data_IF_426318674014
#
_entry.id   IF_426318674014
#
_cell.length_a   1.000
_cell.length_b   1.000
_cell.length_c   1.000
_cell.angle_alpha   90.00
_cell.angle_beta   90.00
_cell.angle_gamma   90.00
#
_symmetry.space_group_name_H-M   'P 1'
#
loop_
_entity.id
_entity.type
_entity.pdbx_description
1 polymer ?
#
# COMPACT_ATOMS: atom_id res chain seq x y z
N UNK A 1 -3.50 -15.38 1.55
CA UNK A 1 -2.89 -16.82 0.73
C UNK A 1 -2.79 -18.32 0.94
N UNK A 2 -2.23 -18.64 2.12
CA UNK A 2 -1.97 -19.97 2.72
C UNK A 2 -3.99 -20.14 3.00
N UNK A 3 -4.48 -19.38 3.80
CA UNK A 3 -6.15 -19.84 4.00
C UNK A 3 -6.98 -20.13 2.80
N UNK A 4 -6.58 -19.53 1.49
CA UNK A 4 -7.03 -19.73 0.43
C UNK A 4 -6.60 -20.53 0.09
N UNK A 5 -5.07 -21.10 -0.04
CA UNK A 5 -4.66 -22.52 -0.74
C UNK A 5 -5.23 -23.82 0.46
N UNK A 6 -5.41 -23.20 1.65
CA UNK A 6 -5.86 -24.48 2.47
C UNK A 6 -7.34 -24.96 1.51
N UNK A 7 -8.08 -24.21 1.88
CA UNK A 7 -9.66 -24.40 1.42
C UNK A 7 -9.55 -24.71 0.34
N UNK A 8 -8.96 -24.56 -0.68
CA UNK A 8 -8.92 -25.08 -2.16
C UNK A 8 -8.29 -26.34 -1.80
N UNK A 9 -7.56 -26.76 -1.43
CA UNK A 9 -6.80 -27.81 -1.46
C UNK A 9 -8.00 -29.40 -0.80
N UNK A 10 -8.34 -28.41 0.26
CA UNK A 10 -10.01 -29.76 1.25
C UNK A 10 -10.70 -29.86 0.46
N UNK A 11 -11.46 -28.37 -0.87
CA UNK A 11 -12.24 -28.54 -1.68
C UNK A 11 -12.13 -29.44 -2.75
N UNK A 12 -10.55 -30.10 -2.84
CA UNK A 12 -10.22 -30.31 -4.31
C UNK A 12 -10.16 -32.10 -3.83
N UNK A 13 -10.22 -32.19 -2.51
CA UNK A 13 -10.40 -33.80 -1.83
C UNK A 13 -11.65 -34.18 -2.30
N UNK A 14 -12.49 -33.26 -1.38
CA UNK A 14 -14.21 -33.33 -1.57
C UNK A 14 -14.94 -33.56 -2.88
N UNK A 15 -14.08 -32.77 -4.19
CA UNK A 15 -14.58 -32.95 -5.58
C UNK A 15 -14.10 -34.07 -5.95
N UNK A 16 -12.89 -34.55 -5.86
CA UNK A 16 -12.28 -35.91 -5.91
C UNK A 16 -13.06 -37.21 -5.18
N UNK A 17 -13.48 -36.92 -3.96
CA UNK A 17 -14.87 -37.82 -3.69
C UNK A 17 -15.76 -37.80 -4.46
N UNK A 18 -16.80 -36.44 -5.05
CA UNK A 18 -17.59 -36.51 -5.63
C UNK A 18 -17.50 -37.47 -7.03
N UNK A 19 -16.15 -36.79 -8.07
CA UNK A 19 -15.78 -37.47 -9.22
C UNK A 19 -16.12 -39.22 -8.90
N UNK A 20 -15.79 -39.67 -8.30
CA UNK A 20 -15.92 -41.12 -8.20
C UNK A 20 -17.11 -41.51 -7.53
N UNK A 21 -18.00 -41.20 -6.78
CA UNK A 21 -19.24 -40.96 -6.80
C UNK A 21 -20.22 -41.04 -7.54
N UNK A 22 -19.63 -40.25 -8.89
CA UNK A 22 -20.01 -40.03 -9.86
C UNK A 22 -20.26 -40.70 -10.96
N UNK A 23 -19.04 -41.35 -11.20
CA UNK A 23 -18.54 -42.97 -11.62
C UNK A 23 -19.33 -43.78 -11.58
N UNK A 24 -19.30 -44.22 -10.16
CA UNK A 24 -20.09 -45.50 -9.37
C UNK A 24 -22.11 -45.21 -9.95
N UNK A 25 -22.46 -43.62 -9.54
CA UNK A 25 -23.88 -43.58 -9.96
C UNK A 25 -24.06 -43.72 -11.42
N UNK A 26 -23.46 -43.39 -12.28
CA UNK A 26 -23.49 -43.69 -13.81
C UNK A 26 -23.50 -44.78 -13.84
N UNK A 27 -22.46 -46.14 -13.43
CA UNK A 27 -22.18 -47.42 -13.75
C UNK A 27 -23.55 -47.98 -13.03
N UNK A 28 -24.19 -47.69 -11.69
CA UNK A 28 -25.35 -47.75 -11.85
C UNK A 28 -27.11 -47.43 -12.48
N UNK A 29 -26.80 -46.50 -13.63
CA UNK A 29 -27.78 -46.05 -14.50
C UNK A 29 -28.78 -44.68 -14.03
N UNK A 30 -27.57 -44.08 -12.22
CA UNK A 30 -28.46 -42.99 -11.79
C UNK A 30 -28.18 -41.94 -12.63
N UNK A 31 -27.06 -41.53 -13.15
CA UNK A 31 -26.66 -40.11 -13.88
C UNK A 31 -26.04 -40.53 -15.56
N UNK A 32 -26.09 -39.42 -16.23
CA UNK A 32 -25.64 -39.70 -17.28
C UNK A 32 -23.77 -39.38 -17.55
N UNK A 33 -23.27 -39.59 -18.70
CA UNK A 33 -21.68 -39.17 -19.11
C UNK A 33 -21.55 -37.72 -19.07
N UNK A 34 -22.41 -36.83 -19.52
CA UNK A 34 -22.28 -35.84 -19.47
C UNK A 34 -22.04 -34.98 -18.10
N UNK A 35 -22.89 -35.63 -16.65
CA UNK A 35 -22.65 -35.21 -15.07
C UNK A 35 -21.40 -35.10 -14.17
N UNK A 36 -20.60 -36.57 -15.29
CA UNK A 36 -19.49 -37.03 -14.83
C UNK A 36 -18.56 -36.25 -15.40
N UNK A 37 -18.48 -36.22 -16.33
CA UNK A 37 -17.43 -35.12 -17.65
C UNK A 37 -17.78 -33.96 -16.41
N UNK A 38 -18.57 -32.80 -16.71
CA UNK A 38 -19.18 -31.97 -16.07
C UNK A 38 -17.95 -31.75 -14.46
N UNK A 39 -17.94 -32.85 -13.37
CA UNK A 39 -17.62 -33.43 -12.20
C UNK A 39 -16.18 -33.12 -12.43
N UNK A 40 -15.58 -33.99 -13.02
CA UNK A 40 -14.32 -33.74 -13.65
C UNK A 40 -13.63 -32.45 -14.22
N UNK A 41 -14.53 -31.91 -14.71
CA UNK A 41 -14.02 -30.24 -15.15
C UNK A 41 -13.66 -29.60 -14.47
N UNK A 42 -14.79 -29.27 -13.17
CA UNK A 42 -14.30 -28.87 -12.15
C UNK A 42 -13.33 -29.03 -11.09
N UNK A 43 -13.10 -30.63 -10.85
CA UNK A 43 -12.30 -31.13 -10.41
C UNK A 43 -11.14 -30.38 -11.02
N UNK A 44 -10.68 -30.87 -12.24
CA UNK A 44 -9.35 -30.24 -12.84
C UNK A 44 -9.55 -28.12 -12.44
N UNK A 45 -10.18 -27.95 -12.83
CA UNK A 45 -10.95 -26.06 -12.29
C UNK A 45 -9.63 -25.91 -11.13
N UNK A 46 -10.43 -26.77 -9.58
CA UNK A 46 -9.72 -26.37 -8.63
C UNK A 46 -8.25 -26.92 -8.65
N UNK A 47 -8.01 -28.12 -9.32
CA UNK A 47 -6.40 -28.53 -9.19
C UNK A 47 -5.32 -27.02 -9.74
N UNK A 48 -6.13 -26.38 -10.99
CA UNK A 48 -5.34 -25.41 -11.74
C UNK A 48 -4.79 -24.33 -10.47
N UNK A 49 -6.41 -23.85 -9.94
CA UNK A 49 -6.47 -22.86 -9.10
C UNK A 49 -5.07 -22.97 -7.88
N UNK A 50 -5.07 -24.17 -7.46
CA UNK A 50 -3.79 -24.37 -6.18
C UNK A 50 -2.43 -23.99 -7.04
N UNK A 51 -2.37 -24.91 -8.46
CA UNK A 51 -1.08 -24.26 -8.79
C UNK A 51 -1.15 -22.77 -8.97
N UNK A 52 -1.76 -22.15 -9.23
CA UNK A 52 -1.61 -20.42 -8.85
C UNK A 52 -1.57 -19.81 -8.27
N UNK A 53 -2.22 -20.46 -6.97
CA UNK A 53 -2.00 -20.05 -5.43
C UNK A 53 -0.42 -20.38 -5.19
N UNK A 54 -0.01 -21.70 -5.26
CA UNK A 54 1.24 -21.87 -4.53
C UNK A 54 2.21 -20.87 -5.72
N UNK A 55 2.06 -20.69 -7.15
CA UNK A 55 2.63 -19.42 -7.38
C UNK A 55 2.77 -18.31 -6.50
N UNK A 56 1.54 -17.67 -6.37
CA UNK A 56 1.23 -16.31 -5.74
C UNK A 56 1.94 -16.11 -4.85
N UNK A 57 1.81 -17.59 -3.53
CA UNK A 57 2.51 -17.48 -2.61
C UNK A 57 4.15 -17.61 -2.85
N UNK A 58 4.77 -18.17 -3.44
CA UNK A 58 5.78 -17.96 -3.76
C UNK A 58 6.39 -16.40 -4.68
N UNK A 59 5.71 -16.20 -5.55
CA UNK A 59 5.98 -14.16 -5.56
C UNK A 59 5.82 -13.59 -4.84
N UNK A 60 4.75 -13.59 -3.70
CA UNK A 60 4.84 -12.71 -2.47
C UNK A 60 6.21 -13.06 -1.49
N UNK A 61 6.56 -14.39 -0.87
CA UNK A 61 8.04 -14.35 -0.34
C UNK A 61 8.88 -13.88 -1.43
N UNK A 62 9.16 -14.10 -2.46
CA UNK A 62 10.11 -13.51 -3.40
C UNK A 62 9.92 -12.00 -3.06
N UNK A 63 8.99 -11.15 -3.13
CA UNK A 63 8.98 -10.03 -3.06
C UNK A 63 9.49 -9.72 -1.22
N UNK A 64 8.67 -10.90 -0.61
CA UNK A 64 9.26 -10.44 0.85
C UNK A 64 10.87 -10.12 1.18
N UNK A 65 10.75 -11.64 0.80
CA UNK A 65 12.53 -11.89 0.48
C UNK A 65 13.95 -10.58 0.45
N UNK A 66 13.45 -9.70 -1.07
CA UNK A 66 13.88 -9.09 -1.45
C UNK A 66 13.57 -7.50 -0.62
N UNK A 67 12.66 -6.92 -0.10
CA UNK A 67 12.27 -6.17 0.76
C UNK A 67 13.67 -6.59 2.54
N UNK A 68 13.52 -7.52 2.56
CA UNK A 68 14.43 -7.99 3.10
C UNK A 68 15.99 -7.94 3.26
N UNK A 69 16.40 -8.07 2.05
CA UNK A 69 17.64 -7.98 1.38
C UNK A 69 17.99 -9.34 1.27
N UNK A 70 17.66 -10.08 1.41
CA UNK A 70 17.64 -11.92 1.23
C UNK A 70 17.52 -12.65 0.01
N UNK A 71 18.69 -13.47 -0.11
CA UNK A 71 17.93 -14.18 -1.27
C UNK A 71 16.89 -14.82 -1.26
N UNK A 72 15.95 -15.15 -2.36
CA UNK A 72 14.40 -15.51 -2.31
C UNK A 72 14.08 -16.96 -0.97
N UNK A 73 14.04 -17.33 -0.25
CA UNK A 73 13.75 -18.18 0.31
C UNK A 73 11.97 -18.60 0.40
N UNK A 74 11.65 -19.41 1.32
CA UNK A 74 10.36 -19.62 1.99
C UNK A 74 10.60 -18.65 3.42
N UNK A 75 9.28 -18.09 3.61
CA UNK A 75 9.68 -17.41 5.04
C UNK A 75 8.52 -18.12 5.98
N UNK A 76 8.96 -17.92 7.29
CA UNK A 76 8.28 -18.66 8.24
C UNK A 76 7.08 -17.71 8.29
N UNK A 77 5.33 -18.07 8.74
CA UNK A 77 4.56 -17.10 8.79
C UNK A 77 3.70 -17.94 10.22
N UNK A 78 2.56 -16.59 10.63
CA UNK A 78 1.44 -17.64 11.33
C UNK A 78 0.47 -17.59 10.40
N UNK A 79 -0.41 -17.71 11.56
CA UNK A 79 -2.12 -18.58 10.66
C UNK A 79 -2.71 -17.00 10.69
N UNK A 80 -3.49 -16.48 9.69
CA UNK A 80 -4.32 -15.13 9.84
C UNK A 80 -5.34 -15.49 10.97
N UNK A 81 -5.55 -16.27 11.09
CA UNK A 81 -6.46 -16.70 12.29
C UNK A 81 -5.72 -15.77 13.78
N UNK A 82 -5.12 -16.10 13.99
CA UNK A 82 -4.18 -15.39 15.22
C UNK A 82 -3.78 -13.96 15.06
N UNK A 83 -4.60 -13.13 14.24
CA UNK A 83 -4.13 -11.95 13.88
C UNK A 83 -5.19 -11.08 14.82
N UNK A 84 -4.90 -10.37 15.85
CA UNK A 84 -5.41 -9.83 16.50
C UNK A 84 -5.24 -8.14 16.34
N UNK A 85 -6.56 -8.20 15.50
CA UNK A 85 -6.61 -6.25 15.40
C UNK A 85 -7.20 -5.23 16.63
N UNK A 86 -6.42 -4.43 16.89
CA UNK A 86 -7.14 -3.20 17.79
C UNK A 86 -8.52 -3.14 18.00
N UNK A 87 -9.03 -3.20 19.10
CA UNK A 87 -10.53 -3.08 19.29
C UNK A 87 -11.41 -2.10 19.06
N UNK A 88 -10.47 -0.52 18.98
CA UNK A 88 -11.31 -0.13 18.73
C UNK A 88 -10.56 1.11 18.19
N UNK A 89 -11.40 1.46 16.87
CA UNK A 89 -11.04 2.61 15.82
C UNK A 89 -11.80 3.64 16.19
N UNK A 90 -11.67 4.92 17.33
CA UNK A 90 -12.60 5.87 17.08
C UNK A 90 -12.96 7.13 16.03
N UNK A 91 -14.15 6.89 15.56
CA UNK A 91 -14.19 8.25 15.11
C UNK A 91 -13.45 9.39 15.52
N UNK A 92 -13.03 10.42 15.36
CA UNK A 92 -12.54 11.46 15.64
C UNK A 92 -11.23 11.67 15.41
N UNK A 93 -10.37 11.85 14.20
CA UNK A 93 -8.57 11.97 14.74
C UNK A 93 -8.79 13.50 14.81
N UNK A 94 -7.80 14.01 15.93
CA UNK A 94 -7.13 15.68 16.15
C UNK A 94 -6.12 15.60 14.77
N UNK A 95 -6.68 16.80 14.11
CA UNK A 95 -5.72 17.24 12.99
C UNK A 95 -4.33 17.51 12.93
N UNK A 96 -4.21 17.71 14.90
CA UNK A 96 -2.99 17.49 15.12
C UNK A 96 -2.00 16.24 15.18
N UNK A 97 -2.94 14.85 15.23
CA UNK A 97 -2.21 13.79 13.85
C UNK A 97 -1.22 13.58 12.59
N UNK A 98 -2.36 14.82 12.00
CA UNK A 98 -1.97 14.80 10.43
C UNK A 98 -0.49 15.55 10.74
N UNK A 99 -0.08 16.24 11.31
CA UNK A 99 1.29 17.16 11.26
C UNK A 99 2.48 16.01 11.71
N UNK A 100 2.11 14.49 11.88
CA UNK A 100 2.89 13.79 12.42
C UNK A 100 3.30 12.89 11.13
N UNK A 101 2.86 13.43 10.23
CA UNK A 101 2.90 12.69 8.36
C UNK A 101 4.23 13.54 7.63
N UNK A 102 4.98 12.38 7.40
CA UNK A 102 6.09 12.84 6.56
C UNK A 102 5.82 13.67 5.64
N UNK A 103 4.92 13.25 4.69
CA UNK A 103 4.21 14.43 3.31
C UNK A 103 3.76 15.71 3.87
N UNK A 104 3.38 15.79 4.92
CA UNK A 104 2.59 17.00 5.27
C UNK A 104 3.74 18.04 5.95
N UNK A 105 5.04 17.08 7.05
CA UNK A 105 5.80 18.01 7.31
C UNK A 105 6.78 18.41 6.30
N UNK A 106 7.06 17.43 5.09
CA UNK A 106 7.86 17.98 4.05
C UNK A 106 7.52 19.03 2.85
N UNK A 107 5.70 18.92 2.87
CA UNK A 107 4.95 20.02 2.59
C UNK A 107 5.59 21.63 2.97
N UNK A 108 4.82 21.18 4.25
CA UNK A 108 5.52 22.40 5.55
C UNK A 108 6.58 23.26 5.01
N UNK A 109 7.77 22.17 4.99
CA UNK A 109 9.37 22.61 4.92
C UNK A 109 9.34 23.17 3.60
N UNK A 110 8.79 22.73 2.61
CA UNK A 110 8.78 23.37 1.40
C UNK A 110 8.36 24.80 1.06
N UNK A 111 7.03 24.76 2.29
CA UNK A 111 6.60 26.29 2.11
C UNK A 111 7.45 26.96 3.21
N UNK A 112 8.30 26.95 3.96
CA UNK A 112 9.22 27.45 4.53
C UNK A 112 10.29 28.06 3.87
N UNK A 113 10.81 27.36 2.74
CA UNK A 113 12.06 27.41 1.87
C UNK A 113 11.70 28.08 1.23
N UNK A 114 10.56 28.41 0.13
CA UNK A 114 9.91 29.16 -0.51
C UNK A 114 9.73 30.60 0.41
N UNK A 115 9.67 30.28 1.39
CA UNK A 115 9.28 31.95 2.54
C UNK A 115 10.71 32.60 2.57
N UNK A 116 11.95 31.86 2.82
CA UNK A 116 13.14 32.21 2.88
C UNK A 116 13.68 32.44 1.68
N UNK A 117 13.29 32.11 0.59
CA UNK A 117 13.67 32.63 -1.05
C UNK A 117 12.92 33.73 -1.47
N UNK A 118 12.08 34.04 -0.75
CA UNK A 118 11.11 35.26 -1.00
C UNK A 118 11.89 36.35 -0.36
N UNK A 119 12.65 36.07 1.02
CA UNK A 119 12.75 36.81 1.47
C UNK A 119 14.39 37.63 1.07
N UNK A 120 14.88 36.40 0.41
CA UNK A 120 16.51 36.48 -0.25
C UNK A 120 16.11 37.58 -1.33
N UNK A 121 15.08 37.16 -2.20
CA UNK A 121 14.70 37.94 -3.09
C UNK A 121 14.17 39.79 -3.25
N UNK A 122 13.73 39.70 -1.72
CA UNK A 122 13.88 41.10 -1.45
C UNK A 122 15.04 41.55 -1.04
N UNK A 123 15.95 40.89 0.30
CA UNK A 123 17.19 41.06 -0.05
C UNK A 123 18.19 42.25 -1.05
N UNK A 124 17.84 41.45 -2.22
CA UNK A 124 18.87 41.77 -3.21
C UNK A 124 18.35 43.36 -3.58
N UNK A 125 17.54 44.22 -2.91
CA UNK A 125 17.29 44.89 -3.19
C UNK A 125 17.95 46.25 -2.12
N UNK A 126 18.64 45.49 -1.07
CA UNK A 126 19.58 45.81 -0.50
C UNK A 126 20.70 46.50 -0.93
N UNK A 127 21.94 47.03 -0.07
CA UNK A 127 23.49 46.97 -0.47
C UNK A 127 23.92 45.58 -0.02
N UNK A 128 24.60 44.82 -1.03
CA UNK A 128 26.04 43.60 -0.25
C UNK A 128 27.06 44.72 0.03
N UNK A 129 27.73 43.75 1.14
CA UNK A 129 28.49 44.19 1.59
C UNK A 129 29.47 42.72 1.58
N UNK A 130 30.55 42.95 1.21
CA UNK A 130 31.81 42.23 0.75
C UNK A 130 33.43 42.23 1.44
N UNK A 131 33.41 41.28 1.88
CA UNK A 131 35.09 41.75 3.14
C UNK A 131 36.10 40.99 2.37
N UNK A 132 37.38 41.16 1.96
CA UNK A 132 37.99 40.26 1.75
C UNK A 132 39.16 40.72 2.11
N UNK A 133 39.94 39.48 2.53
CA UNK A 133 41.59 39.51 2.96
C UNK A 133 42.61 38.35 2.06
N UNK A 134 43.59 39.28 2.21
CA UNK A 134 44.47 38.48 1.74
C UNK A 134 45.73 38.24 2.35
N UNK A 135 46.43 37.06 3.25
CA UNK A 135 48.01 36.97 3.80
C UNK A 135 48.47 36.45 3.46
N UNK A 136 49.79 36.85 3.09
CA UNK A 136 51.34 35.91 2.00
C UNK A 136 52.24 36.53 2.68
N UNK A 137 53.56 36.23 2.01
CA UNK A 137 55.09 36.42 1.74
C UNK A 137 55.39 37.00 0.22
N UNK A 138 55.63 37.96 0.01
CA UNK A 138 56.24 38.10 -1.45
C UNK A 138 57.53 38.15 -1.62
N UNK A 139 57.80 37.20 -2.31
CA UNK A 139 59.75 37.13 -2.40
C UNK A 139 59.52 37.32 -4.12
N UNK A 140 60.77 37.57 -4.60
CA UNK A 140 61.19 38.63 -5.59
C UNK A 140 61.82 37.21 -6.88
N UNK A 141 62.19 36.09 -5.91
CA UNK A 141 62.96 35.06 -6.63
C UNK A 141 62.75 33.63 -6.44
N UNK A 142 61.26 33.47 -6.61
CA UNK A 142 60.44 32.45 -6.53
C UNK A 142 60.42 31.75 -5.34
N UNK A 143 60.11 29.97 -5.45
CA UNK A 143 59.66 29.14 -4.07
C UNK A 143 60.42 29.37 -3.05
N UNK A 144 61.38 29.80 -2.31
CA UNK A 144 61.85 30.33 -1.15
C UNK A 144 61.61 31.50 -0.17
N UNK A 145 61.11 31.24 0.68
CA UNK A 145 60.88 32.09 1.72
C UNK A 145 62.55 33.03 1.91
N UNK A 146 63.09 33.81 1.39
CA UNK A 146 63.80 34.36 1.55
C UNK A 146 64.60 35.23 2.90
N UNK A 147 63.06 35.97 2.70
CA UNK A 147 62.92 37.13 4.16
C UNK A 147 61.78 37.46 4.35
N UNK A 148 61.53 36.48 5.99
CA UNK A 148 60.09 36.30 6.70
C UNK A 148 59.59 37.84 6.95
N UNK A 149 60.50 39.42 6.58
CA UNK A 149 59.88 40.56 7.08
C UNK A 149 59.20 41.01 6.15
N UNK A 150 58.56 40.38 4.81
CA UNK A 150 58.03 40.90 3.81
C UNK A 150 56.84 40.17 3.67
N UNK A 151 56.25 40.20 5.00
CA UNK A 151 54.74 39.84 5.02
C UNK A 151 53.57 41.48 4.65
N UNK A 152 53.05 40.50 3.42
CA UNK A 152 51.62 41.19 3.35
C UNK A 152 50.54 41.01 3.47
N UNK A 153 49.40 41.85 4.38
CA UNK A 153 48.40 41.71 5.29
C UNK A 153 47.23 43.16 4.26
N UNK A 154 46.47 42.08 3.33
CA UNK A 154 45.15 43.43 2.95
C UNK A 154 44.06 43.35 3.71
N UNK A 155 43.51 43.72 4.09
CA UNK A 155 41.53 43.63 3.99
C UNK A 155 41.19 44.50 3.71
N UNK A 156 39.90 44.31 2.29
CA UNK A 156 38.74 45.57 1.55
C UNK A 156 37.59 44.83 2.03
N UNK A 157 36.63 46.43 2.12
CA UNK A 157 35.67 45.93 2.44
C UNK A 157 34.95 47.05 1.57
N UNK A 158 33.83 45.80 0.70
CA UNK A 158 33.16 46.93 -0.32
C UNK A 158 31.89 46.76 -0.03
N UNK A 159 31.27 47.84 -0.93
CA UNK A 159 29.60 48.11 -0.55
C UNK A 159 29.27 48.30 -2.02
N UNK A 160 28.14 47.19 -2.23
CA UNK A 160 27.75 47.67 -4.03
C UNK A 160 26.25 47.54 -3.60
N UNK A 161 26.01 48.21 -4.38
CA UNK A 161 24.15 48.47 -4.72
C UNK A 161 23.52 48.51 -6.01
N UNK A 162 23.24 47.45 -6.72
CA UNK A 162 22.84 47.79 -7.95
C UNK A 162 21.29 48.90 -8.18
N UNK A 163 21.59 49.76 -8.98
CA UNK A 163 20.80 50.90 -8.91
C UNK A 163 19.76 50.61 -9.93
N UNK A 164 20.33 49.92 -11.42
CA UNK A 164 19.58 49.85 -12.21
C UNK A 164 20.20 47.86 -13.23
N UNK A 165 19.29 47.51 -12.41
CA UNK A 165 19.32 45.90 -13.02
C UNK A 165 18.42 45.07 -14.22
N UNK A 166 18.27 46.11 -15.12
CA UNK A 166 17.43 45.80 -16.02
C UNK A 166 15.86 45.21 -15.38
N UNK A 167 15.30 45.56 -14.35
CA UNK A 167 14.03 44.62 -13.86
C UNK A 167 14.46 43.68 -13.32
N UNK A 168 15.40 42.82 -13.43
CA UNK A 168 16.05 41.25 -12.88
C UNK A 168 15.08 41.43 -10.96
N UNK A 169 15.90 42.30 -10.53
CA UNK A 169 15.53 42.11 -9.10
C UNK A 169 13.77 42.03 -9.07
N UNK A 170 13.08 42.79 -9.82
CA UNK A 170 11.69 42.63 -9.97
C UNK A 170 11.18 41.57 -10.33
N UNK A 171 11.50 41.01 -11.14
CA UNK A 171 10.98 39.88 -12.05
C UNK A 171 11.53 38.76 -10.73
N UNK A 172 12.99 38.60 -10.20
CA UNK A 172 13.06 37.77 -9.61
C UNK A 172 12.14 37.68 -7.99
N UNK A 173 11.57 38.89 -7.45
CA UNK A 173 11.05 38.69 -6.32
C UNK A 173 9.58 38.42 -6.54
N UNK A 174 8.79 38.91 -8.35
CA UNK A 174 7.56 38.38 -8.44
C UNK A 174 7.46 37.01 -8.74
N UNK A 175 8.31 36.11 -9.07
CA UNK A 175 9.09 34.78 -9.32
C UNK A 175 9.00 33.90 -7.73
N UNK A 176 9.54 34.62 -6.96
CA UNK A 176 9.62 34.07 -5.89
C UNK A 176 8.24 34.06 -4.86
N UNK A 177 7.48 35.77 -5.34
CA UNK A 177 6.00 35.17 -4.54
C UNK A 177 5.02 34.13 -4.93
N UNK A 178 5.27 34.28 -6.00
CA UNK A 178 4.60 32.97 -7.30
C UNK A 178 4.95 31.25 -6.65
N UNK A 179 5.45 31.73 -6.57
CA UNK A 179 6.58 30.18 -5.58
C UNK A 179 6.06 29.96 -4.54
N UNK A 180 5.90 31.20 -3.78
CA UNK A 180 5.38 30.95 -2.26
C UNK A 180 4.49 30.49 -2.15
N UNK A 181 3.42 31.57 -3.44
CA UNK A 181 1.96 30.83 -3.28
C UNK A 181 1.44 29.55 -3.63
N UNK A 182 2.24 28.99 -4.65
CA UNK A 182 2.16 27.88 -5.19
C UNK A 182 2.69 26.80 -4.03
N UNK A 183 3.86 26.94 -3.19
CA UNK A 183 4.16 26.13 -2.06
C UNK A 183 2.78 25.96 -1.05
N UNK A 184 2.43 26.88 -0.80
CA UNK A 184 1.16 26.98 0.09
C UNK A 184 -0.11 26.78 -0.75
N UNK A 185 -0.41 26.50 -1.55
CA UNK A 185 -1.43 25.36 -2.44
C UNK A 185 -1.02 24.21 -1.86
N UNK A 186 -0.28 23.60 -2.44
CA UNK A 186 0.92 22.69 -2.14
C UNK A 186 0.58 21.72 -0.92
N UNK A 187 1.12 22.95 0.22
CA UNK A 187 0.57 22.87 1.33
C UNK A 187 -0.84 22.30 1.81
N UNK A 188 -1.89 22.82 1.03
CA UNK A 188 -3.32 23.26 1.34
C UNK A 188 -3.73 21.54 1.08
N UNK A 189 -3.12 20.99 -0.26
CA UNK A 189 -3.52 20.00 -0.90
C UNK A 189 -2.74 18.63 -0.53
N UNK A 190 -2.07 18.75 0.44
CA UNK A 190 -1.55 18.12 1.13
C UNK A 190 -2.09 17.52 2.35
N UNK A 191 -2.28 18.52 3.59
CA UNK A 191 -3.60 18.54 4.44
C UNK A 191 -4.40 17.64 3.83
N UNK A 192 -5.39 18.59 3.18
CA UNK A 192 -6.78 17.40 2.24
C UNK A 192 -6.36 16.09 1.98
N UNK A 193 -5.32 15.68 1.00
CA UNK A 193 -4.98 14.16 0.87
C UNK A 193 -4.82 13.93 2.15
N UNK A 194 -4.10 14.12 3.19
CA UNK A 194 -4.10 13.52 4.44
C UNK A 194 -5.85 13.12 5.01
N UNK A 195 -6.23 13.94 5.21
CA UNK A 195 -7.67 13.53 5.84
C UNK A 195 -8.20 12.61 4.67
N UNK A 196 -8.52 13.02 3.34
CA UNK A 196 -9.00 11.98 2.81
C UNK A 196 -8.40 10.82 2.90
N UNK A 197 -7.29 10.44 3.01
CA UNK A 197 -6.81 8.67 3.54
C UNK A 197 -7.15 8.51 4.57
N UNK A 198 -7.24 9.07 5.68
CA UNK A 198 -7.63 8.94 6.62
C UNK A 198 -9.52 8.26 6.61
N UNK A 199 -10.72 9.76 6.08
CA UNK A 199 -11.70 9.30 5.63
C UNK A 199 -11.72 7.63 5.32
N UNK A 200 -10.97 6.85 4.12
CA UNK A 200 -11.17 6.45 3.37
C UNK A 200 -10.81 4.94 3.65
N UNK A 201 -10.00 4.85 4.73
CA UNK A 201 -9.67 4.29 5.32
C UNK A 201 -10.33 3.88 5.93
N UNK A 202 -11.17 4.77 7.13
CA UNK A 202 -12.02 4.28 8.03
C UNK A 202 -13.42 3.87 7.17
N UNK A 203 -13.56 4.24 6.14
CA UNK A 203 -14.72 3.81 5.16
C UNK A 203 -14.67 1.90 4.59
N UNK A 204 -13.28 2.04 4.33
CA UNK A 204 -12.86 0.62 3.99
C UNK A 204 -12.89 -0.62 5.03
N UNK A 205 -12.28 -0.09 6.53
CA UNK A 205 -12.89 -0.54 7.40
C UNK A 205 -13.93 -1.21 7.56
N UNK A 206 -15.36 -0.22 7.92
CA UNK A 206 -16.41 0.04 8.13
C UNK A 206 -16.98 -1.10 6.91
N UNK A 207 -16.90 -1.24 5.46
CA UNK A 207 -17.48 -1.71 4.50
C UNK A 207 -17.01 -3.14 4.80
N UNK A 208 -16.06 -3.55 5.45
CA UNK A 208 -14.85 -4.69 5.41
C UNK A 208 -15.59 -5.39 6.54
N UNK A 209 -16.14 -4.72 7.41
CA UNK A 209 -16.75 -5.56 8.54
C UNK A 209 -18.42 -5.80 8.38
N UNK A 210 -18.94 -4.79 7.51
CA UNK A 210 -20.17 -4.94 7.21
C UNK A 210 -20.13 -6.50 6.14
N UNK A 211 -19.41 -6.15 5.22
CA UNK A 211 -19.27 -7.49 4.34
C UNK A 211 -19.13 -8.50 5.30
N UNK A 212 -18.30 -8.94 6.49
CA UNK A 212 -17.56 -9.48 6.69
C UNK A 212 -19.25 -10.45 7.75
N UNK A 213 -20.16 -9.62 8.43
CA UNK A 213 -21.07 -9.92 9.05
C UNK A 213 -22.17 -10.69 7.90
N UNK A 214 -22.32 -9.69 6.31
CA UNK A 214 -22.70 -10.68 5.67
C UNK A 214 -22.58 -12.10 4.75
N UNK A 215 -21.19 -11.69 4.91
CA UNK A 215 -20.31 -13.21 4.28
C UNK A 215 -20.37 -14.74 4.71
N UNK A 216 -20.80 -14.47 6.30
CA UNK A 216 -20.77 -15.51 7.00
C UNK A 216 -21.88 -15.72 7.73
N UNK A 217 -23.30 -15.02 7.10
CA UNK A 217 -24.61 -15.59 6.99
C UNK A 217 -24.71 -16.12 5.60
N UNK A 218 -24.24 -15.71 4.69
CA UNK A 218 -24.17 -16.44 3.41
C UNK A 218 -23.37 -17.67 3.12
N UNK A 219 -22.14 -18.05 3.59
CA UNK A 219 -21.20 -19.04 4.02
C UNK A 219 -22.17 -20.17 4.50
N UNK A 220 -22.95 -19.83 5.63
CA UNK A 220 -23.96 -20.82 6.76
C UNK A 220 -24.95 -20.96 5.49
N UNK A 221 -25.74 -20.26 4.80
CA UNK A 221 -26.49 -20.51 4.18
C UNK A 221 -26.33 -21.47 3.01
N UNK A 222 -25.02 -21.30 2.41
CA UNK A 222 -24.57 -22.17 1.48
C UNK A 222 -24.14 -23.64 1.90
N UNK A 223 -23.42 -23.57 3.07
CA UNK A 223 -23.30 -25.15 3.80
C UNK A 223 -24.66 -25.97 3.97
N UNK A 224 -26.00 -25.37 4.39
CA UNK A 224 -26.82 -25.56 4.87
C UNK A 224 -27.47 -26.07 3.11
N UNK A 225 -27.35 -25.50 1.62
CA UNK A 225 -27.62 -25.87 0.96
C UNK A 225 -26.94 -27.00 0.25
N UNK A 226 -25.52 -26.77 0.36
CA UNK A 226 -24.81 -28.43 0.07
C UNK A 226 -25.31 -29.37 0.79
N UNK A 227 -24.83 -29.48 1.61
CA UNK A 227 -26.24 -30.77 2.67
C UNK A 227 -27.06 -30.83 2.41
N UNK A 228 -28.53 -29.95 2.32
CA UNK A 228 -29.90 -30.58 1.64
C UNK A 228 -30.09 -30.95 0.19
N UNK A 229 -28.74 -30.14 -0.67
CA UNK A 229 -28.85 -31.02 -2.20
C UNK A 229 -28.39 -32.20 -2.21
N UNK A 230 -27.26 -32.49 -1.05
CA UNK A 230 -27.02 -33.90 -1.32
C UNK A 230 -27.40 -34.70 -0.56
N UNK A 231 -28.22 -34.73 0.56
CA UNK A 231 -29.53 -35.59 0.86
C UNK A 231 -30.43 -35.79 -0.13
N UNK A 232 -30.62 -34.72 -0.64
CA UNK A 232 -32.18 -35.13 -1.43
C UNK A 232 -31.46 -36.43 -3.30
N UNK A 233 -30.48 -35.87 -3.19
CA UNK A 233 -29.42 -36.19 -4.10
C UNK A 233 -29.62 -37.88 -4.02
N UNK A 234 -28.89 -38.29 -2.70
CA UNK A 234 -29.14 -39.37 -1.96
C UNK A 234 -30.56 -40.65 -1.84
N UNK A 235 -31.55 -39.15 -1.38
CA UNK A 235 -32.77 -39.83 -1.63
C UNK A 235 -33.62 -40.17 -2.96
N UNK A 236 -32.70 -40.33 -3.93
CA UNK A 236 -33.46 -40.33 -5.07
C UNK A 236 -34.45 -39.58 -5.53
N UNK A 237 -34.78 -38.24 -5.35
CA UNK A 237 -36.11 -37.59 -5.02
C UNK A 237 -35.94 -36.82 -6.56
N UNK A 238 -37.08 -37.18 -7.31
CA UNK A 238 -36.72 -36.93 -9.38
C UNK A 238 -36.87 -35.02 -9.25
N UNK A 239 -36.43 -34.69 -8.41
CA UNK A 239 -36.62 -32.91 -8.58
C UNK A 239 -34.96 -32.60 -8.36
N UNK A 240 -34.27 -33.16 -7.65
CA UNK A 240 -32.58 -32.55 -7.58
C UNK A 240 -32.08 -33.08 -8.68
N UNK A 241 -31.13 -32.30 -9.40
CA UNK A 241 -30.11 -32.77 -10.55
C UNK A 241 -28.91 -32.52 -9.77
N UNK A 242 -27.58 -33.45 -10.15
CA UNK A 242 -26.49 -33.27 -9.92
C UNK A 242 -25.77 -32.18 -9.97
N UNK A 243 -26.63 -31.18 -10.73
CA UNK A 243 -25.96 -29.95 -11.60
C UNK A 243 -26.22 -28.71 -10.22
N UNK A 244 -27.23 -28.90 -9.75
CA UNK A 244 -27.63 -28.14 -8.33
C UNK A 244 -26.70 -28.48 -7.18
N UNK A 245 -26.09 -29.77 -6.78
CA UNK A 245 -24.98 -30.01 -6.07
C UNK A 245 -23.71 -29.19 -6.59
N UNK A 246 -23.71 -29.48 -7.32
CA UNK A 246 -21.71 -28.74 -8.47
C UNK A 246 -22.56 -27.51 -7.89
N UNK A 247 -23.30 -26.72 -8.40
CA UNK A 247 -23.60 -25.26 -8.03
C UNK A 247 -23.65 -24.71 -6.86
N UNK A 248 -23.99 -25.40 -5.79
CA UNK A 248 -24.08 -24.89 -4.22
C UNK A 248 -22.52 -25.15 -3.82
N UNK A 249 -21.75 -26.38 -4.43
CA UNK A 249 -20.44 -26.48 -3.76
C UNK A 249 -19.33 -25.12 -4.86
N UNK A 250 -19.80 -25.13 -5.34
CA UNK A 250 -19.13 -24.06 -6.36
C UNK A 250 -19.44 -22.56 -6.02
N UNK A 251 -20.47 -22.45 -5.56
CA UNK A 251 -21.24 -21.15 -4.59
C UNK A 251 -20.46 -21.18 -3.16
N UNK A 252 -20.14 -22.28 -2.74
CA UNK A 252 -19.55 -22.10 -1.34
C UNK A 252 -18.58 -21.63 -1.47
N UNK A 253 -17.61 -22.68 -2.02
CA UNK A 253 -15.99 -22.50 -2.69
C UNK A 253 -15.96 -20.82 -2.59
N UNK A 254 -16.63 -20.06 -3.65
CA UNK A 254 -16.50 -18.99 -4.07
C UNK A 254 -16.74 -17.69 -3.06
N UNK A 255 -18.09 -18.13 -2.19
CA UNK A 255 -18.13 -17.53 -1.04
C UNK A 255 -16.79 -17.25 0.36
N UNK A 256 -16.54 -18.95 0.24
CA UNK A 256 -15.53 -19.09 1.59
C UNK A 256 -14.02 -17.94 1.28
N UNK A 257 -13.64 -18.43 -0.11
CA UNK A 257 -12.54 -17.19 -0.82
C UNK A 257 -12.50 -15.96 -0.75
N UNK A 258 -13.74 -15.55 -1.11
CA UNK A 258 -14.31 -14.09 -0.88
C UNK A 258 -13.99 -13.79 0.67
N UNK A 259 -14.80 -14.40 2.02
CA UNK A 259 -14.72 -14.31 3.00
C UNK A 259 -13.40 -13.86 3.61
N UNK A 260 -11.95 -14.89 3.04
CA UNK A 260 -10.68 -14.68 3.31
C UNK A 260 -10.20 -13.03 2.55
N UNK A 261 -10.82 -12.94 1.56
CA UNK A 261 -10.62 -11.48 0.42
C UNK A 261 -10.84 -10.70 1.37
N UNK A 262 -12.20 -10.88 2.21
CA UNK A 262 -13.02 -9.84 2.88
C UNK A 262 -12.30 -9.38 4.35
N UNK A 263 -11.67 -10.38 5.16
CA UNK A 263 -10.61 -10.64 6.37
C UNK A 263 -9.33 -9.69 6.02
N UNK A 264 -8.57 -9.89 4.98
CA UNK A 264 -7.50 -9.48 4.69
C UNK A 264 -7.78 -8.08 4.21
N UNK A 265 -9.07 -7.50 3.60
CA UNK A 265 -9.15 -6.21 3.28
C UNK A 265 -9.37 -5.53 4.51
N UNK A 266 -10.10 -6.12 5.84
CA UNK A 266 -10.21 -5.57 7.14
C UNK A 266 -9.11 -5.17 7.86
N UNK A 267 -8.15 -6.42 7.63
CA UNK A 267 -6.47 -6.18 7.99
C UNK A 267 -5.74 -4.82 7.39
N UNK A 268 -6.05 -5.27 6.04
CA UNK A 268 -5.43 -3.66 5.40
C UNK A 268 -6.19 -2.35 5.90
N UNK A 269 -7.18 -2.38 6.16
CA UNK A 269 -7.42 -1.14 6.52
C UNK A 269 -7.25 -0.62 7.56
N UNK A 270 -6.73 -1.31 8.99
CA UNK A 270 -6.47 -0.89 10.33
C UNK A 270 -4.72 -0.37 9.35
N UNK A 271 -3.78 -1.13 8.83
CA UNK A 271 -2.53 -0.83 7.74
C UNK A 271 -2.54 0.37 7.40
N UNK A 272 -3.53 0.86 7.00
CA UNK A 272 -3.59 2.12 6.23
C UNK A 272 -4.04 3.31 6.93
N UNK A 273 -5.25 2.68 7.74
CA UNK A 273 -5.37 3.89 9.16
C UNK A 273 -4.12 4.31 10.12
N UNK A 274 -3.33 3.35 10.38
CA UNK A 274 -2.06 3.50 10.71
C UNK A 274 -1.16 4.40 10.17
N UNK A 275 -0.88 4.23 9.10
CA UNK A 275 0.01 4.61 8.13
C UNK A 275 -0.82 6.28 7.79
N UNK A 276 -1.83 6.50 8.01
CA UNK A 276 -2.45 7.69 7.36
C UNK A 276 -2.83 8.51 8.58
N UNK A 277 -2.22 7.66 9.95
CA UNK A 277 -2.27 9.09 10.70
C UNK A 277 -1.00 8.85 11.28
N UNK A 278 0.34 9.19 10.23
CA UNK A 278 1.21 9.25 9.98
C UNK A 278 2.17 8.28 11.14
N UNK A 279 1.62 6.79 11.66
CA UNK A 279 2.54 6.24 12.16
C UNK A 279 3.96 5.39 11.79
N UNK A 280 4.85 4.73 12.22
CA UNK A 280 5.84 4.18 12.27
C UNK A 280 6.98 5.75 11.66
N UNK A 281 6.62 6.68 12.18
CA UNK A 281 7.32 7.91 11.94
C UNK A 281 8.65 7.76 13.56
N UNK A 282 8.41 6.69 14.45
CA UNK A 282 9.04 7.25 15.64
C UNK A 282 10.44 6.10 15.79
#
# INVERSE_FOLDING_TARGET
>A
LDKQLQITEETAVLWGENVETMKAMKEAAMVNEAGVVQSEANYYMVLASISDLKNQIRETENALSLLLRQAPQKIERGKLEDQQLPTILHTGVPVQLLSNRPDVKAAEMALAGTYYNANEARAAFYPSISISGTYGWTNQAGNTIINPGKMIASAIGSLTQPLFYRGANIARLKIAKAQQAEAMLSFEQAILNAGADVSDALSLYQSAEDKRIQRVKQINSLEKSVEYTQELLTLGTSNTNYLEVLTAQQSLLNAQLSGISDEFQRLQAVVNLYHALGGGTK
#
